data_IF_410484893310
#
_entry.id   IF_410484893310
#
_cell.length_a   1.000
_cell.length_b   1.000
_cell.length_c   1.000
_cell.angle_alpha   90.00
_cell.angle_beta   90.00
_cell.angle_gamma   90.00
#
_symmetry.space_group_name_H-M   'P 1'
#
loop_
_entity.id
_entity.type
_entity.pdbx_description
1 polymer ?
#
# COMPACT_ATOMS: atom_id res chain seq x y z
N UNK A 1 -13.60 -36.38 65.88
CA UNK A 1 -13.08 -35.54 64.89
C UNK A 1 -12.78 -35.90 63.48
N UNK A 2 -13.35 -36.43 62.62
CA UNK A 2 -12.90 -37.03 61.77
C UNK A 2 -12.34 -36.12 60.52
N UNK A 3 -10.84 -36.12 60.16
CA UNK A 3 -10.16 -35.67 59.22
C UNK A 3 -10.58 -35.76 57.59
N UNK A 4 -11.47 -34.88 56.93
CA UNK A 4 -11.17 -35.74 55.67
C UNK A 4 -9.56 -35.20 54.94
N UNK A 5 -9.74 -36.00 54.63
CA UNK A 5 -8.08 -35.80 53.88
C UNK A 5 -8.41 -35.69 52.04
N UNK A 6 -7.91 -34.79 51.46
CA UNK A 6 -7.65 -33.91 50.07
C UNK A 6 -7.39 -35.23 49.28
N UNK A 7 -8.05 -35.76 48.72
CA UNK A 7 -6.83 -36.15 47.59
C UNK A 7 -6.38 -35.00 46.81
N UNK A 8 -4.90 -34.92 47.07
CA UNK A 8 -4.09 -33.96 46.08
C UNK A 8 -3.68 -34.61 44.93
N UNK A 9 -4.45 -34.57 43.79
CA UNK A 9 -4.27 -35.03 42.11
C UNK A 9 -2.65 -34.32 41.97
N UNK A 10 -2.04 -34.94 41.68
CA UNK A 10 -0.69 -34.42 41.05
C UNK A 10 -0.68 -34.53 39.30
N UNK A 11 -0.43 -33.86 38.92
CA UNK A 11 0.17 -33.51 37.27
C UNK A 11 1.43 -34.60 37.19
N UNK A 12 0.94 -35.56 36.33
CA UNK A 12 1.78 -36.46 35.62
C UNK A 12 2.94 -35.53 34.94
N UNK A 13 4.42 -36.11 34.47
CA UNK A 13 5.07 -35.06 33.57
C UNK A 13 4.90 -35.26 31.90
N UNK A 14 4.08 -36.97 31.65
CA UNK A 14 4.18 -37.26 30.58
C UNK A 14 2.87 -36.44 30.20
N UNK A 15 1.46 -35.97 30.93
CA UNK A 15 0.82 -35.28 30.68
C UNK A 15 1.22 -33.59 30.40
N UNK A 16 2.28 -33.74 30.92
CA UNK A 16 2.88 -32.37 30.92
C UNK A 16 3.13 -32.20 29.29
N UNK A 17 4.09 -32.97 29.19
CA UNK A 17 4.95 -33.24 27.74
C UNK A 17 3.76 -33.08 26.54
N UNK A 18 2.75 -33.97 26.59
CA UNK A 18 1.79 -34.48 25.99
C UNK A 18 1.20 -32.58 25.54
N UNK A 19 0.88 -32.04 26.57
CA UNK A 19 0.48 -30.47 26.19
C UNK A 19 1.25 -29.74 25.71
N UNK A 20 2.83 -29.90 25.44
CA UNK A 20 3.48 -28.61 25.20
C UNK A 20 3.97 -28.77 23.93
N UNK A 21 3.92 -30.82 23.63
CA UNK A 21 3.83 -31.24 21.98
C UNK A 21 2.90 -30.10 21.48
N UNK A 22 1.20 -30.60 21.73
CA UNK A 22 0.58 -30.25 20.84
C UNK A 22 0.28 -28.68 20.79
N UNK A 23 0.83 -28.07 21.79
CA UNK A 23 1.11 -26.52 21.56
C UNK A 23 1.95 -26.40 20.75
N UNK A 24 3.29 -26.77 20.56
CA UNK A 24 4.04 -26.69 19.30
C UNK A 24 3.46 -27.10 17.76
N UNK A 25 2.78 -28.33 17.53
CA UNK A 25 2.05 -28.41 16.48
C UNK A 25 1.23 -27.07 16.31
N UNK A 26 0.64 -27.06 17.12
CA UNK A 26 -1.00 -26.13 16.66
C UNK A 26 0.14 -24.61 16.26
N UNK A 27 1.15 -24.03 17.57
CA UNK A 27 1.96 -22.80 17.26
C UNK A 27 2.67 -23.01 15.42
N UNK A 28 2.69 -24.04 14.76
CA UNK A 28 3.63 -23.88 13.82
C UNK A 28 2.75 -23.61 12.27
N UNK A 29 1.60 -24.00 12.78
CA UNK A 29 0.33 -23.63 11.64
C UNK A 29 0.06 -22.56 11.93
N UNK A 30 -0.08 -21.91 12.98
CA UNK A 30 -0.75 -21.29 13.17
C UNK A 30 0.45 -19.68 12.24
N UNK A 31 1.56 -19.70 12.42
CA UNK A 31 2.55 -18.84 12.04
C UNK A 31 2.38 -18.73 10.74
N UNK A 32 2.41 -19.73 9.94
CA UNK A 32 2.31 -19.82 8.68
C UNK A 32 1.21 -18.92 8.01
N UNK A 33 0.11 -19.23 8.26
CA UNK A 33 -0.83 -18.30 8.15
C UNK A 33 -1.14 -16.98 8.49
N UNK A 34 -0.15 -16.71 9.53
CA UNK A 34 0.03 -15.70 9.91
C UNK A 34 0.54 -14.23 8.89
N UNK A 35 1.68 -14.68 8.36
CA UNK A 35 2.61 -14.34 7.53
C UNK A 35 1.74 -13.64 6.17
N UNK A 36 1.35 -14.73 5.59
CA UNK A 36 0.47 -14.66 4.37
C UNK A 36 -1.33 -13.64 4.66
N UNK A 37 -1.45 -13.48 5.50
CA UNK A 37 -2.49 -12.54 5.77
C UNK A 37 -2.06 -11.44 6.54
N UNK A 38 -1.00 -11.52 6.93
CA UNK A 38 -0.52 -10.14 7.02
C UNK A 38 0.00 -8.68 5.99
N UNK A 39 0.15 -9.96 4.73
CA UNK A 39 0.94 -9.54 3.64
C UNK A 39 -0.33 -9.03 2.37
N UNK A 40 -1.59 -10.04 2.83
CA UNK A 40 -2.89 -9.29 2.11
C UNK A 40 -3.45 -8.63 3.15
N UNK A 41 -3.20 -8.06 4.43
CA UNK A 41 -3.44 -7.04 5.21
C UNK A 41 -2.83 -5.43 4.22
N UNK A 42 -1.48 -5.92 4.31
CA UNK A 42 -0.72 -4.67 3.26
C UNK A 42 -1.26 -3.95 2.16
N UNK A 43 -1.32 -5.51 0.88
CA UNK A 43 -1.81 -4.93 -0.10
C UNK A 43 -3.44 -4.26 -0.25
N UNK A 44 -4.18 -4.84 0.49
CA UNK A 44 -5.63 -3.69 0.77
C UNK A 44 -5.16 -2.40 1.46
N UNK A 45 -4.51 -2.49 2.27
CA UNK A 45 -4.09 -0.86 2.37
C UNK A 45 -3.41 -0.01 1.20
N UNK A 46 -2.67 -0.59 0.49
CA UNK A 46 -1.78 -0.50 -1.07
C UNK A 46 -3.09 0.03 -1.83
N UNK A 47 -4.21 -0.70 -2.02
CA UNK A 47 -4.93 -0.63 -2.68
C UNK A 47 -5.59 0.40 -2.29
N UNK A 48 -6.71 0.97 -1.25
CA UNK A 48 -6.91 1.77 -0.80
C UNK A 48 -6.38 3.05 -0.58
N UNK A 49 -4.74 3.40 -0.20
CA UNK A 49 -4.23 4.54 -0.17
C UNK A 49 -4.28 5.00 -1.82
N UNK A 50 -3.75 4.15 -2.84
CA UNK A 50 -3.92 4.31 -4.47
C UNK A 50 -5.02 4.89 -4.84
N UNK A 51 -6.76 4.40 -4.32
CA UNK A 51 -7.94 4.70 -4.69
C UNK A 51 -8.57 6.53 -4.15
N UNK A 52 -7.74 6.38 -2.85
CA UNK A 52 -7.99 7.71 -2.30
C UNK A 52 -6.80 8.64 -2.82
N UNK A 53 -5.84 8.29 -3.27
CA UNK A 53 -4.79 9.37 -4.17
C UNK A 53 -5.36 9.77 -5.14
N UNK A 54 -5.87 8.92 -6.16
CA UNK A 54 -6.97 8.76 -7.51
C UNK A 54 -7.83 9.73 -7.61
N UNK A 55 -8.70 9.85 -6.23
CA UNK A 55 -9.85 10.47 -5.69
C UNK A 55 -9.43 11.67 -5.81
N UNK A 56 -8.14 12.40 -4.68
CA UNK A 56 -7.56 13.81 -4.87
C UNK A 56 -7.04 14.25 -5.88
N UNK A 57 -6.38 13.54 -7.23
CA UNK A 57 -6.09 13.86 -7.96
C UNK A 57 -7.08 14.18 -8.96
N UNK A 58 -8.43 13.67 -9.12
CA UNK A 58 -9.16 13.85 -9.61
C UNK A 58 -9.89 15.66 -9.14
N UNK A 59 -9.86 15.46 -7.83
CA UNK A 59 -9.78 16.92 -7.39
C UNK A 59 -8.94 17.87 -7.52
N UNK A 60 -7.81 17.95 -8.28
CA UNK A 60 -6.78 18.75 -7.94
C UNK A 60 -6.94 19.00 -9.70
N UNK A 61 -7.16 18.14 -10.71
CA UNK A 61 -7.74 18.68 -11.76
C UNK A 61 -8.52 19.20 -11.95
N UNK A 62 -9.89 19.20 -10.82
CA UNK A 62 -10.84 19.84 -11.29
C UNK A 62 -10.56 21.61 -10.63
N UNK A 63 -9.67 21.83 -9.59
CA UNK A 63 -9.20 23.05 -8.95
C UNK A 63 -8.42 23.80 -10.10
N UNK A 64 -6.97 22.58 -10.65
CA UNK A 64 -5.85 23.36 -11.07
C UNK A 64 -5.72 22.87 -12.86
N UNK A 65 -6.82 22.57 -13.42
CA UNK A 65 -7.48 21.94 -14.87
C UNK A 65 -5.93 20.90 -15.36
N UNK A 66 -4.72 20.91 -15.02
CA UNK A 66 -4.29 19.47 -14.88
C UNK A 66 -3.59 18.71 -13.59
N UNK A 67 -3.01 17.74 -14.33
CA UNK A 67 -2.52 16.80 -13.16
C UNK A 67 -1.07 17.81 -13.42
N UNK A 68 -0.70 17.48 -11.70
CA UNK A 68 1.42 17.71 -11.79
C UNK A 68 1.86 16.99 -12.62
N UNK A 69 2.98 17.78 -13.39
CA UNK A 69 3.93 16.96 -13.74
C UNK A 69 5.01 16.18 -13.10
N UNK A 70 5.62 15.18 -13.90
CA UNK A 70 7.16 14.95 -13.11
C UNK A 70 7.60 15.86 -12.25
N UNK A 71 7.84 16.38 -12.13
CA UNK A 71 8.18 17.70 -11.08
C UNK A 71 6.94 18.23 -9.81
N UNK A 72 6.22 18.04 -9.85
CA UNK A 72 5.09 18.81 -9.13
C UNK A 72 4.79 19.91 -10.30
N UNK A 73 4.73 20.27 -11.04
CA UNK A 73 4.45 22.12 -11.71
C UNK A 73 3.12 21.79 -12.53
N UNK A 74 2.67 22.73 -12.79
CA UNK A 74 1.74 23.12 -13.11
C UNK A 74 1.48 24.67 -13.88
N UNK A 75 1.20 24.99 -15.02
CA UNK A 75 0.80 26.09 -15.89
C UNK A 75 -0.19 26.88 -15.24
N UNK A 76 -0.55 26.40 -14.24
CA UNK A 76 -1.72 27.35 -13.14
C UNK A 76 -0.99 27.45 -11.60
N UNK A 77 -1.56 28.98 -12.00
CA UNK A 77 -0.86 30.36 -10.95
C UNK A 77 -1.75 29.66 -10.08
N UNK A 78 -0.66 29.20 -8.89
CA UNK A 78 -1.29 28.56 -7.23
C UNK A 78 -1.24 27.31 -7.09
N UNK A 79 -0.89 26.46 -8.42
CA UNK A 79 -1.15 24.97 -8.27
C UNK A 79 0.01 24.64 -8.38
N UNK A 80 1.18 25.33 -8.54
CA UNK A 80 2.63 24.76 -8.71
C UNK A 80 3.26 24.35 -7.38
N UNK A 81 3.69 23.34 -7.52
CA UNK A 81 4.36 23.17 -6.20
C UNK A 81 6.66 23.88 -6.12
N UNK A 82 5.84 24.79 -6.18
CA UNK A 82 7.61 25.35 -5.80
C UNK A 82 8.47 25.26 -5.19
N UNK A 83 9.42 24.27 -5.47
CA UNK A 83 10.14 23.66 -4.92
C UNK A 83 10.25 22.14 -5.23
N UNK A 84 10.72 21.83 -6.23
CA UNK A 84 11.04 20.88 -6.78
C UNK A 84 11.77 19.70 -5.23
N UNK A 85 10.94 18.13 -5.39
CA UNK A 85 11.77 17.41 -4.73
C UNK A 85 12.06 16.63 -5.99
N UNK A 86 13.70 16.81 -5.65
CA UNK A 86 14.83 16.05 -6.61
C UNK A 86 14.60 14.48 -5.74
N UNK A 87 14.00 13.87 -6.49
CA UNK A 87 14.12 12.41 -6.38
C UNK A 87 13.03 11.48 -7.22
N UNK A 88 11.68 12.17 -7.51
CA UNK A 88 10.92 11.28 -7.97
C UNK A 88 9.08 12.27 -8.41
N UNK A 89 8.87 11.77 -9.60
CA UNK A 89 7.32 12.70 -9.66
C UNK A 89 6.30 12.03 -8.36
N UNK A 90 6.34 11.11 -7.90
CA UNK A 90 5.37 11.03 -6.58
C UNK A 90 6.13 11.91 -5.34
N UNK A 91 7.45 12.42 -5.32
CA UNK A 91 7.50 13.22 -4.22
C UNK A 91 6.90 14.60 -4.33
N UNK A 92 7.01 14.99 -5.93
CA UNK A 92 6.46 16.13 -6.72
C UNK A 92 4.83 16.10 -6.30
N UNK A 93 3.92 15.46 -5.94
CA UNK A 93 2.66 15.34 -5.56
C UNK A 93 2.38 16.22 -4.09
N UNK A 94 3.57 16.19 -3.27
CA UNK A 94 2.96 16.48 -2.08
C UNK A 94 3.12 18.25 -1.61
N UNK A 95 3.86 18.74 -2.47
CA UNK A 95 4.01 20.13 -2.89
C UNK A 95 3.00 20.83 -3.86
N UNK A 96 2.51 19.60 -5.13
CA UNK A 96 1.73 20.09 -5.91
C UNK A 96 0.17 20.04 -4.94
N UNK A 97 -0.17 19.34 -4.88
CA UNK A 97 -1.52 19.07 -3.72
C UNK A 97 -1.34 19.90 -2.72
N UNK A 98 0.04 20.41 -1.82
CA UNK A 98 -0.10 21.57 -1.18
C UNK A 98 0.21 22.62 -1.21
N UNK A 99 -0.10 23.03 -2.92
CA UNK A 99 -0.25 24.43 -3.32
C UNK A 99 -1.26 25.27 -2.47
N UNK A 100 -1.37 26.65 -2.90
CA UNK A 100 -2.42 27.36 -2.24
C UNK A 100 -3.16 27.61 -3.24
N UNK A 101 -3.84 27.07 -4.74
CA UNK A 101 -4.57 26.58 -5.45
C UNK A 101 -5.04 25.43 -4.82
N UNK A 102 -4.55 24.67 -4.87
CA UNK A 102 -5.03 22.80 -4.60
C UNK A 102 -5.40 22.89 -3.33
N UNK A 103 -4.69 23.23 -1.86
CA UNK A 103 -5.12 23.02 -0.53
C UNK A 103 -5.57 21.67 -0.59
N UNK A 104 -5.02 20.35 -0.88
CA UNK A 104 -5.60 19.27 -0.57
C UNK A 104 -4.29 18.08 0.32
N UNK A 105 -4.39 17.19 0.16
CA UNK A 105 -3.14 16.37 1.28
C UNK A 105 -2.00 17.06 1.18
N UNK A 106 -1.11 17.08 2.19
CA UNK A 106 -0.21 17.32 1.99
C UNK A 106 0.91 16.52 2.44
N UNK A 107 0.70 15.07 3.02
CA UNK A 107 1.12 13.64 3.55
C UNK A 107 0.96 12.82 2.08
N UNK A 108 1.95 12.30 1.25
CA UNK A 108 1.35 10.84 0.32
C UNK A 108 1.40 10.01 1.29
N UNK A 109 0.50 8.93 1.08
CA UNK A 109 0.96 7.12 1.49
C UNK A 109 2.28 7.18 1.16
N UNK A 110 2.87 5.80 1.87
CA UNK A 110 4.30 5.28 1.70
C UNK A 110 3.61 3.98 2.03
N UNK A 111 4.26 2.73 1.53
CA UNK A 111 4.55 1.77 1.43
C UNK A 111 4.71 1.16 2.58
N UNK A 112 3.48 0.29 3.49
CA UNK A 112 3.28 0.16 4.83
C UNK A 112 4.65 -1.01 4.96
N UNK A 113 5.26 -1.74 4.21
CA UNK A 113 6.26 -2.57 4.76
C UNK A 113 7.40 -2.16 4.52
N UNK A 114 7.56 -1.32 3.50
CA UNK A 114 9.37 -1.08 3.32
C UNK A 114 9.37 0.76 3.19
N UNK A 115 8.16 1.60 3.71
CA UNK A 115 8.74 3.39 3.65
C UNK A 115 8.61 3.53 2.01
N UNK A 116 8.91 2.64 0.77
CA UNK A 116 9.13 3.03 -0.24
C UNK A 116 7.65 4.04 -1.20
N UNK A 117 7.92 4.68 -1.89
CA UNK A 117 7.15 5.83 -2.40
C UNK A 117 6.26 4.72 -3.03
N UNK A 118 5.33 5.11 -3.35
CA UNK A 118 4.48 4.76 -4.56
C UNK A 118 4.42 5.01 -6.21
N UNK A 119 4.49 4.93 -7.49
CA UNK A 119 4.78 5.26 -8.53
C UNK A 119 3.91 6.05 -8.67
N UNK A 120 4.26 7.89 -10.05
CA UNK A 120 3.34 8.53 -10.02
C UNK A 120 4.14 8.81 -11.49
N UNK A 121 3.18 8.82 -12.53
CA UNK A 121 3.84 9.28 -13.80
C UNK A 121 2.88 10.00 -14.77
N UNK A 122 2.79 11.33 -14.82
CA UNK A 122 1.97 12.39 -16.18
C UNK A 122 2.55 11.80 -17.01
N UNK A 123 1.04 11.99 -18.29
CA UNK A 123 1.32 11.92 -19.41
C UNK A 123 2.20 13.42 -19.71
N UNK A 124 2.53 12.94 -20.96
CA UNK A 124 3.22 14.39 -21.74
C UNK A 124 2.23 16.05 -21.57
N UNK A 125 1.27 15.64 -21.68
CA UNK A 125 0.36 16.56 -21.63
C UNK A 125 -0.72 17.16 -20.41
N UNK A 126 -0.15 16.31 -19.16
CA UNK A 126 -1.14 16.84 -17.71
C UNK A 126 -2.76 16.68 -18.06
N UNK A 127 -2.69 15.54 -18.68
CA UNK A 127 -3.94 15.48 -18.62
C UNK A 127 -4.70 13.98 -18.30
N UNK A 128 -3.57 13.05 -17.99
CA UNK A 128 -3.56 11.96 -17.91
C UNK A 128 -2.62 11.56 -16.79
N UNK A 129 -2.12 10.52 -16.41
CA UNK A 129 -1.17 9.92 -15.27
C UNK A 129 -1.75 8.63 -15.12
N UNK A 130 -0.73 7.62 -14.98
CA UNK A 130 -0.80 6.46 -14.04
C UNK A 130 -0.29 6.31 -12.87
N UNK A 131 -0.95 5.64 -11.45
CA UNK A 131 -0.43 5.54 -10.49
C UNK A 131 -0.34 4.13 -10.41
N UNK A 132 0.45 3.58 -9.20
CA UNK A 132 0.75 2.35 -8.80
C UNK A 132 1.97 1.68 -7.65
N UNK A 133 1.63 0.74 -7.74
CA UNK A 133 2.54 0.14 -6.22
C UNK A 133 2.69 -1.42 -6.55
N UNK A 134 3.76 -1.88 -6.17
CA UNK A 134 3.94 -3.49 -6.13
C UNK A 134 3.22 -3.72 -4.69
N UNK A 135 2.51 -5.02 -5.11
CA UNK A 135 2.14 -5.76 -4.20
C UNK A 135 2.89 -7.02 -3.91
N UNK A 136 2.46 -7.77 -2.53
CA UNK A 136 3.52 -8.62 -1.93
C UNK A 136 2.80 -9.99 -2.76
N UNK A 137 1.71 -9.93 -3.23
CA UNK A 137 0.72 -11.19 -3.70
C UNK A 137 0.03 -10.98 -5.03
N UNK A 138 -0.57 -12.34 -5.68
CA UNK A 138 -1.26 -11.76 -6.77
C UNK A 138 -2.65 -11.56 -5.69
N UNK A 139 -3.43 -10.73 -6.43
CA UNK A 139 -4.66 -10.43 -5.72
C UNK A 139 -5.08 -10.52 -7.53
N UNK A 140 -6.97 -10.36 -6.75
CA UNK A 140 -8.31 -10.93 -7.88
C UNK A 140 -8.17 -9.14 -8.55
N UNK A 141 -7.42 -7.96 -7.92
CA UNK A 141 -7.88 -6.87 -8.33
C UNK A 141 -7.05 -6.45 -9.63
N UNK A 142 -6.13 -7.78 -9.75
CA UNK A 142 -4.84 -7.54 -11.11
C UNK A 142 -5.69 -7.72 -11.71
N UNK A 143 -6.52 -8.28 -12.20
CA UNK A 143 -7.47 -8.64 -13.54
C UNK A 143 -7.88 -7.80 -14.05
N UNK A 144 -8.06 -6.77 -13.31
CA UNK A 144 -8.69 -5.38 -14.21
C UNK A 144 -7.81 -4.13 -13.85
N UNK A 145 -6.38 -4.33 -13.42
CA UNK A 145 -5.39 -2.88 -13.25
C UNK A 145 -5.15 -2.73 -14.51
N UNK A 146 -4.67 -1.74 -14.83
CA UNK A 146 -3.39 -1.38 -16.04
C UNK A 146 -2.16 -1.80 -16.16
N UNK A 147 -2.63 -3.20 -17.80
CA UNK A 147 -1.37 -3.59 -18.29
C UNK A 147 -1.12 -2.73 -18.86
N UNK A 148 0.36 -2.56 -18.98
CA UNK A 148 1.27 -2.29 -20.00
C UNK A 148 3.07 -2.20 -19.61
N UNK A 149 3.85 -2.63 -20.56
CA UNK A 149 5.24 -2.55 -20.25
C UNK A 149 6.14 -0.93 -20.36
N UNK A 150 4.99 0.08 -20.96
CA UNK A 150 5.51 1.64 -21.02
C UNK A 150 4.14 2.12 -20.91
N UNK A 151 3.74 2.21 -19.61
CA UNK A 151 2.45 3.03 -19.14
C UNK A 151 2.86 4.74 -19.05
N UNK A 152 3.27 5.29 -19.79
CA UNK A 152 3.77 6.77 -19.55
C UNK A 152 5.78 7.10 -18.87
N UNK A 153 6.14 5.67 -19.30
CA UNK A 153 7.69 5.80 -18.75
C UNK A 153 7.23 4.52 -17.47
N UNK A 154 6.09 3.74 -17.02
CA UNK A 154 6.38 3.00 -16.11
C UNK A 154 5.95 1.63 -16.17
N UNK A 155 6.49 0.29 -16.02
CA UNK A 155 6.14 -0.88 -16.17
C UNK A 155 4.96 -1.47 -15.10
N UNK A 156 3.94 -1.49 -15.91
CA UNK A 156 2.68 -2.01 -15.26
C UNK A 156 2.69 -3.38 -15.30
N UNK A 157 3.17 -4.44 -16.09
CA UNK A 157 2.79 -5.47 -16.32
C UNK A 157 3.06 -6.63 -15.14
N UNK A 158 3.62 -6.60 -14.10
CA UNK A 158 3.75 -6.92 -12.92
C UNK A 158 4.93 -8.25 -13.24
N UNK A 159 4.91 -8.65 -14.64
CA UNK A 159 6.03 -10.07 -14.93
C UNK A 159 5.08 -11.07 -14.83
N UNK A 160 5.69 -12.60 -14.73
CA UNK A 160 4.52 -13.43 -14.35
C UNK A 160 4.18 -13.93 -13.12
N UNK A 161 4.13 -13.42 -12.16
CA UNK A 161 3.25 -13.18 -10.80
C UNK A 161 2.26 -12.33 -11.12
N UNK A 162 2.63 -11.16 -11.94
CA UNK A 162 1.52 -9.98 -12.32
C UNK A 162 1.62 -9.62 -10.48
N UNK A 163 2.14 -8.76 -9.93
CA UNK A 163 1.97 -8.31 -8.81
C UNK A 163 2.15 -6.72 -9.08
N UNK A 164 1.92 -5.96 -9.64
CA UNK A 164 2.21 -4.75 -9.89
C UNK A 164 0.28 -3.91 -10.07
N UNK A 165 0.16 -3.39 -9.46
CA UNK A 165 -1.46 -2.37 -9.65
C UNK A 165 -0.45 -1.23 -9.90
N UNK A 166 -1.63 -0.87 -10.84
CA UNK A 166 -1.30 0.46 -11.69
C UNK A 166 -3.03 1.11 -12.17
N UNK A 167 -3.08 1.96 -11.97
CA UNK A 167 -4.39 2.59 -12.01
C UNK A 167 -4.06 4.08 -13.04
N UNK A 168 -5.46 4.48 -13.69
CA UNK A 168 -5.29 5.30 -14.79
C UNK A 168 -6.25 6.35 -14.43
N UNK A 169 -6.46 7.71 -14.26
CA UNK A 169 -7.74 8.59 -14.41
C UNK A 169 -9.41 7.57 -14.32
#
# INVERSE_FOLDING_TARGET
>A
MKIMKKDTKGFTLIELLIVIAIIGILASIVLVSLTAARARARDGKRISEISQMRSTLELYLTKCGEYPDQLGNTNISGCDGTGVASGNAYAGLATALGSSGANLVKTLPQDPSTGATYWYAPSGDSLDYVLGATLEQGDIVLNTDVDGADVFGINCTGGTEDIVYCVQP
#
